data_IF_996368436079
#
_entry.id   IF_996368436079
#
_cell.length_a   1.000
_cell.length_b   1.000
_cell.length_c   1.000
_cell.angle_alpha   90.00
_cell.angle_beta   90.00
_cell.angle_gamma   90.00
#
_symmetry.space_group_name_H-M   'P 1'
#
loop_
_entity.id
_entity.type
_entity.pdbx_description
1 polymer ?
#
# COMPACT_ATOMS: atom_id res chain seq x y z
N UNK A 1 29.93 -2.44 -2.14
CA UNK A 1 28.88 -0.74 -3.21
C UNK A 1 27.82 -0.91 -2.98
N UNK A 2 27.25 0.39 -2.65
CA UNK A 2 25.72 0.54 -2.62
C UNK A 2 24.83 0.30 -3.66
N UNK A 3 24.23 -0.67 -3.80
CA UNK A 3 23.13 -1.32 -4.59
C UNK A 3 22.79 -0.37 -5.25
N UNK A 4 22.46 0.44 -6.44
CA UNK A 4 21.39 1.62 -7.26
C UNK A 4 20.13 1.12 -6.79
N UNK A 5 19.53 1.74 -6.23
CA UNK A 5 18.03 1.33 -6.09
C UNK A 5 17.54 1.75 -7.41
N UNK A 6 16.60 0.58 -8.33
CA UNK A 6 16.11 1.05 -9.31
C UNK A 6 14.79 1.50 -9.39
N UNK A 7 14.23 2.21 -8.41
CA UNK A 7 12.94 2.76 -8.56
C UNK A 7 13.13 4.19 -7.62
N UNK A 8 12.27 4.88 -8.45
CA UNK A 8 12.26 6.59 -8.16
C UNK A 8 11.37 6.60 -7.15
N UNK A 9 12.32 7.33 -6.25
CA UNK A 9 11.91 7.81 -4.63
C UNK A 9 10.96 9.34 -5.11
N UNK A 10 10.13 9.43 -3.89
CA UNK A 10 9.34 10.58 -3.98
C UNK A 10 9.31 10.88 -2.81
N UNK A 11 9.90 12.23 -2.53
CA UNK A 11 9.87 13.03 -0.88
C UNK A 11 8.41 13.71 -0.97
N UNK A 12 7.37 13.12 -0.56
CA UNK A 12 6.12 14.17 -0.05
C UNK A 12 5.86 14.51 0.98
N UNK A 13 5.51 16.03 0.76
CA UNK A 13 6.11 17.23 2.45
C UNK A 13 4.30 17.19 2.69
N UNK A 14 4.53 17.41 4.26
CA UNK A 14 3.13 18.25 4.93
C UNK A 14 2.23 18.50 3.49
N UNK A 15 0.81 18.36 3.10
CA UNK A 15 0.21 18.81 2.40
C UNK A 15 0.31 18.62 0.46
N UNK A 16 1.38 18.36 0.24
CA UNK A 16 1.34 17.24 -0.72
C UNK A 16 0.60 16.04 -1.10
N UNK A 17 0.75 15.98 -2.47
CA UNK A 17 0.06 14.45 -2.84
C UNK A 17 0.81 13.98 -3.92
N UNK A 18 0.92 12.97 -4.39
CA UNK A 18 2.03 11.84 -5.29
C UNK A 18 0.32 10.92 -6.03
N UNK A 19 0.67 11.07 -7.32
CA UNK A 19 -0.24 10.59 -8.76
C UNK A 19 0.71 10.03 -9.56
N UNK A 20 -0.24 8.54 -9.83
CA UNK A 20 0.48 7.98 -10.69
C UNK A 20 -0.71 7.23 -11.65
N UNK A 21 -0.46 7.28 -13.10
CA UNK A 21 -1.53 5.70 -13.71
C UNK A 21 -1.43 4.71 -13.35
N UNK A 22 -2.23 4.00 -13.43
CA UNK A 22 -2.49 2.26 -13.29
C UNK A 22 -1.41 1.79 -13.97
N UNK A 23 -0.41 1.25 -13.56
CA UNK A 23 0.37 0.38 -14.49
C UNK A 23 0.12 -1.10 -15.02
N UNK A 24 -0.54 -1.32 -16.29
CA UNK A 24 -1.01 -3.22 -16.59
C UNK A 24 0.07 -3.78 -15.69
N UNK A 25 -0.40 -5.20 -15.08
CA UNK A 25 0.36 -6.65 -15.05
C UNK A 25 1.35 -6.84 -15.85
N UNK A 26 2.78 -7.09 -15.79
CA UNK A 26 3.66 -6.98 -16.52
C UNK A 26 4.13 -9.09 -15.91
N UNK A 27 4.10 -9.20 -17.10
CA UNK A 27 5.05 -11.21 -16.59
C UNK A 27 3.69 -11.74 -15.36
N UNK A 28 2.55 -11.03 -15.35
CA UNK A 28 1.92 -11.84 -13.79
C UNK A 28 2.36 -10.95 -12.28
N UNK A 29 3.08 -9.90 -12.92
CA UNK A 29 3.44 -8.94 -11.49
C UNK A 29 2.63 -7.69 -11.30
N UNK A 30 1.86 -7.36 -10.47
CA UNK A 30 1.64 -6.20 -10.26
C UNK A 30 2.32 -4.91 -9.36
N UNK A 31 1.58 -4.15 -9.01
CA UNK A 31 2.54 -2.93 -8.51
C UNK A 31 2.25 -2.94 -7.26
N UNK A 32 3.77 -2.94 -6.39
CA UNK A 32 4.01 -1.99 -4.67
C UNK A 32 4.47 -0.84 -4.79
N UNK A 33 3.34 -0.21 -4.46
CA UNK A 33 3.90 1.41 -3.94
C UNK A 33 4.48 1.43 -2.10
N UNK A 34 5.55 1.23 -1.98
CA UNK A 34 6.05 1.58 -0.89
C UNK A 34 5.82 2.67 -0.18
N UNK A 35 5.29 2.77 1.00
CA UNK A 35 5.33 4.35 1.95
C UNK A 35 5.98 4.21 3.23
N UNK A 36 7.09 5.41 3.09
CA UNK A 36 7.67 5.03 4.46
C UNK A 36 8.26 7.07 4.52
N UNK A 37 8.60 7.05 5.81
CA UNK A 37 8.90 7.98 6.59
C UNK A 37 10.56 8.07 6.49
N UNK A 38 11.10 7.29 6.18
CA UNK A 38 12.26 7.02 5.65
C UNK A 38 12.81 7.00 4.12
N UNK A 39 14.24 7.94 3.79
CA UNK A 39 14.34 8.03 2.48
C UNK A 39 14.86 6.55 1.80
N UNK A 40 14.86 5.56 2.65
CA UNK A 40 15.12 4.17 2.29
C UNK A 40 13.95 3.16 2.09
N UNK A 41 14.31 1.87 1.84
CA UNK A 41 13.41 1.13 2.38
C UNK A 41 13.98 -0.16 3.12
N UNK A 42 14.95 0.69 3.79
CA UNK A 42 15.04 0.04 5.25
C UNK A 42 14.91 0.49 6.83
N UNK A 43 13.33 -0.15 6.70
CA UNK A 43 12.53 0.47 8.04
C UNK A 43 11.36 0.35 8.17
N UNK A 44 10.22 0.19 8.86
CA UNK A 44 8.64 0.60 8.58
C UNK A 44 8.33 0.94 6.99
N UNK A 45 7.64 -0.28 6.24
CA UNK A 45 6.97 0.31 5.39
C UNK A 45 5.69 -0.12 5.26
N UNK A 46 4.69 0.53 4.83
CA UNK A 46 3.44 0.24 4.39
C UNK A 46 3.45 0.48 2.60
N UNK A 47 2.49 -0.69 2.27
CA UNK A 47 2.47 -0.91 0.77
C UNK A 47 1.02 -0.75 0.36
N UNK A 48 1.18 -0.19 -0.67
CA UNK A 48 -0.28 -0.21 -1.54
C UNK A 48 -0.01 -1.14 -2.58
N UNK A 49 -0.80 -2.43 -2.79
CA UNK A 49 -0.53 -3.34 -3.98
C UNK A 49 -1.67 -3.39 -4.50
N UNK A 50 -1.46 -3.13 -5.95
CA UNK A 50 -2.42 -3.86 -6.91
C UNK A 50 -2.03 -4.52 -8.06
N UNK A 51 -2.89 -5.10 -8.94
CA UNK A 51 -2.88 -5.47 -10.16
C UNK A 51 -4.02 -5.50 -11.02
N UNK A 52 -3.75 -4.40 -11.65
CA UNK A 52 -4.52 -3.83 -13.09
C UNK A 52 -4.29 -4.76 -14.55
N UNK A 53 -6.13 -5.44 -14.28
CA UNK A 53 -5.61 -5.87 -15.71
C UNK A 53 -6.73 -5.27 -16.87
N UNK A 54 -6.58 -4.55 -17.45
CA UNK A 54 -7.99 -3.68 -18.26
C UNK A 54 -8.97 -4.67 -18.95
N UNK A 55 -8.39 -5.82 -19.52
CA UNK A 55 -9.37 -6.38 -20.44
C UNK A 55 -10.20 -7.13 -19.58
N UNK A 56 -9.76 -7.68 -18.36
CA UNK A 56 -10.49 -7.90 -16.81
C UNK A 56 -11.80 -7.75 -16.49
N UNK A 57 -12.91 -8.44 -15.68
CA UNK A 57 -13.46 -7.95 -14.91
C UNK A 57 -13.60 -8.69 -13.74
N UNK A 58 -13.04 -7.84 -12.23
CA UNK A 58 -12.72 -6.56 -12.37
C UNK A 58 -11.65 -6.19 -13.31
N UNK A 59 -11.34 -5.15 -13.36
CA UNK A 59 -9.88 -4.81 -14.29
C UNK A 59 -8.95 -4.26 -13.13
N UNK A 60 -9.57 -3.95 -11.79
CA UNK A 60 -8.38 -3.51 -10.57
C UNK A 60 -8.52 -4.55 -9.63
N UNK A 61 -7.42 -5.32 -9.38
CA UNK A 61 -7.67 -6.04 -7.73
C UNK A 61 -6.54 -5.02 -6.88
N UNK A 62 -6.44 -5.13 -5.51
CA UNK A 62 -5.88 -3.80 -5.16
C UNK A 62 -5.53 -4.29 -3.23
N UNK A 63 -4.92 -3.98 -2.27
CA UNK A 63 -4.84 -3.90 -0.97
C UNK A 63 -3.91 -3.41 -0.87
N UNK A 64 -4.01 -2.78 1.00
CA UNK A 64 -2.93 -2.28 1.83
C UNK A 64 -2.53 -3.07 2.33
N UNK A 65 -1.21 -3.38 2.70
CA UNK A 65 -0.15 -4.41 3.48
C UNK A 65 0.38 -3.62 4.37
N UNK A 66 0.70 -3.86 5.53
CA UNK A 66 1.36 -3.07 6.94
C UNK A 66 2.14 -4.79 7.47
N UNK A 67 2.28 -5.83 6.54
CA UNK A 67 3.43 -6.93 6.59
C UNK A 67 4.80 -6.29 7.28
N UNK A 68 5.49 -5.61 6.58
CA UNK A 68 6.60 -4.92 6.53
C UNK A 68 6.44 -3.00 7.47
N UNK A 69 5.38 -2.94 8.10
CA UNK A 69 5.52 -1.89 9.21
C UNK A 69 5.41 -2.69 10.58
N UNK A 70 5.75 -4.19 11.03
CA UNK A 70 5.63 -4.62 12.24
C UNK A 70 6.54 -3.75 13.86
N UNK A 71 7.21 -3.52 13.39
CA UNK A 71 8.09 -3.01 14.13
C UNK A 71 9.07 -1.77 13.86
N UNK A 72 8.89 -0.19 14.54
CA UNK A 72 7.58 0.05 15.06
C UNK A 72 6.76 0.31 13.82
N UNK A 73 5.26 0.28 14.55
CA UNK A 73 4.57 0.43 13.60
C UNK A 73 4.10 2.15 13.50
N UNK A 74 4.54 2.41 12.05
CA UNK A 74 4.78 3.76 11.61
C UNK A 74 3.20 4.29 11.32
N UNK A 75 2.70 3.76 11.05
CA UNK A 75 0.93 4.36 10.47
C UNK A 75 0.02 4.19 11.44
N UNK A 76 0.44 3.45 12.43
CA UNK A 76 -0.45 3.57 14.05
C UNK A 76 -0.74 4.56 14.47
N UNK A 77 0.55 5.39 14.43
CA UNK A 77 0.27 7.08 14.65
C UNK A 77 -0.54 7.66 14.85
N UNK A 78 -0.65 7.82 13.42
CA UNK A 78 -1.63 9.07 12.34
C UNK A 78 -2.53 8.24 11.67
N UNK A 79 -2.98 6.73 11.66
CA UNK A 79 -4.03 6.20 10.79
C UNK A 79 -3.88 6.26 9.45
N UNK A 80 -4.73 5.63 8.78
CA UNK A 80 -4.16 5.20 7.41
C UNK A 80 -5.80 5.08 6.61
N UNK A 81 -6.21 5.77 5.30
CA UNK A 81 -7.27 5.47 4.61
C UNK A 81 -6.98 4.95 2.85
N UNK A 82 -7.68 4.46 2.77
CA UNK A 82 -7.77 4.13 1.00
C UNK A 82 -9.49 4.97 0.69
N UNK A 83 -9.28 5.16 -0.30
CA UNK A 83 -10.74 5.48 -0.73
C UNK A 83 -10.76 5.30 -1.93
N UNK A 84 -11.82 4.30 -2.75
CA UNK A 84 -11.82 4.02 -4.19
C UNK A 84 -13.17 5.18 -4.45
N UNK A 85 -11.92 5.90 -6.02
CA UNK A 85 -13.45 6.26 -6.67
C UNK A 85 -14.80 5.72 -6.88
N UNK A 86 -14.91 4.40 -7.24
CA UNK A 86 -16.39 3.60 -7.31
C UNK A 86 -16.67 3.35 -5.88
N UNK A 87 -17.95 3.93 -6.09
CA UNK A 87 -18.94 3.59 -4.71
C UNK A 87 -18.98 2.09 -4.53
N UNK A 88 -19.02 1.09 -5.55
CA UNK A 88 -19.25 -0.46 -5.10
C UNK A 88 -18.31 -0.92 -4.48
N UNK A 89 -16.79 -0.21 -4.09
CA UNK A 89 -15.82 -0.35 -3.76
C UNK A 89 -15.25 0.11 -2.29
N UNK A 90 -15.35 -1.10 -0.85
CA UNK A 90 -15.49 -0.30 0.62
C UNK A 90 -14.58 0.25 0.67
N UNK A 91 -14.19 1.30 1.45
CA UNK A 91 -13.41 1.74 2.13
C UNK A 91 -11.81 0.95 2.81
N UNK A 92 -11.08 1.46 2.67
CA UNK A 92 -10.22 0.70 4.03
C UNK A 92 -9.77 1.90 4.93
N UNK A 93 -10.30 1.65 6.05
CA UNK A 93 -10.25 2.77 7.21
C UNK A 93 -9.53 1.85 8.70
N UNK A 94 -8.24 2.92 8.71
CA UNK A 94 -7.72 2.29 9.96
C UNK A 94 -6.92 3.44 10.50
N UNK A 95 -7.77 3.52 11.64
CA UNK A 95 -7.17 4.74 12.53
C UNK A 95 -6.26 4.73 13.02
N UNK A 96 -5.68 5.82 13.74
CA UNK A 96 -5.22 6.07 14.77
C UNK A 96 -5.02 4.88 16.06
N UNK A 97 -4.17 3.92 15.82
CA UNK A 97 -4.44 2.97 17.26
C UNK A 97 -2.97 2.05 17.13
N UNK A 98 -1.88 2.22 17.56
CA UNK A 98 -0.77 1.48 18.52
C UNK A 98 -1.22 0.57 18.86
N UNK A 99 -2.12 0.26 19.78
CA UNK A 99 -2.49 -0.97 20.98
C UNK A 99 -3.71 -2.08 19.82
N UNK A 100 -3.84 -1.50 18.50
CA UNK A 100 -4.63 -2.37 17.96
C UNK A 100 -4.13 -2.58 16.31
N UNK A 101 -4.14 -3.90 15.85
CA UNK A 101 -3.84 -4.47 14.26
C UNK A 101 -4.95 -3.74 13.62
N UNK A 102 -4.89 -3.29 12.45
CA UNK A 102 -6.06 -2.52 11.58
C UNK A 102 -6.44 -3.95 10.61
N UNK A 103 -7.84 -4.82 11.14
CA UNK A 103 -8.52 -6.14 10.78
C UNK A 103 -8.52 -5.97 8.99
N UNK A 104 -8.35 -4.91 8.28
CA UNK A 104 -8.57 -4.49 7.13
C UNK A 104 -7.53 -4.29 6.08
N UNK A 105 -6.56 -4.89 6.77
CA UNK A 105 -4.65 -4.41 5.90
C UNK A 105 -4.24 -6.04 6.04
N UNK A 106 -3.46 -6.28 4.86
CA UNK A 106 -2.40 -7.55 5.54
C UNK A 106 -1.49 -7.32 6.30
N UNK A 107 -1.58 -7.80 7.82
CA UNK A 107 -0.59 -7.92 8.69
C UNK A 107 0.15 -9.17 8.55
N UNK A 108 0.04 -9.92 7.98
CA UNK A 108 0.75 -10.80 8.23
C UNK A 108 0.55 -11.59 6.65
N UNK A 109 2.09 -12.33 5.90
CA UNK A 109 1.49 -12.72 4.82
C UNK A 109 0.91 -13.92 4.69
N UNK A 110 -0.12 -14.75 5.38
CA UNK A 110 -0.84 -15.61 5.02
C UNK A 110 -2.36 -14.83 5.45
N UNK A 111 -2.71 -13.65 5.64
CA UNK A 111 -3.88 -13.55 5.75
C UNK A 111 -3.93 -13.46 3.94
N UNK A 112 -5.53 -13.44 3.38
CA UNK A 112 -5.78 -13.61 2.20
C UNK A 112 -7.69 -12.92 2.08
N UNK A 113 -7.89 -12.41 3.44
CA UNK A 113 -8.89 -11.72 3.42
C UNK A 113 -9.36 -10.28 2.93
N UNK A 114 -7.88 -9.75 2.50
CA UNK A 114 -8.12 -7.47 2.51
C UNK A 114 -7.77 -7.66 1.22
N UNK A 115 -7.64 -8.17 0.48
CA UNK A 115 -8.02 -8.19 -1.24
C UNK A 115 -9.36 -7.62 -1.77
N UNK A 116 -8.98 -6.39 -2.22
CA UNK A 116 -10.69 -5.82 -3.08
C UNK A 116 -10.56 -5.88 -4.14
N UNK A 117 -11.53 -6.09 -5.19
CA UNK A 117 -11.98 -6.36 -6.69
C UNK A 117 -12.97 -6.02 -7.26
#
# INVERSE_FOLDING_TARGET
>A
QPIPEPFPVYQINSGQTYSEDYKPVENGTGVSIKISRMQTIAGPITQFEYAFVPEQSPSLFYDLSDINDANPRQFCEFGLALYPSFRECSPVICPANCGQFCSQVYNKFNDDYATQG
#
